data_IF_041568261082
#
_entry.id   IF_041568261082
#
_cell.length_a   1.000
_cell.length_b   1.000
_cell.length_c   1.000
_cell.angle_alpha   90.00
_cell.angle_beta   90.00
_cell.angle_gamma   90.00
#
_symmetry.space_group_name_H-M   'P 1'
#
loop_
_entity.id
_entity.type
_entity.pdbx_description
1 polymer ?
#
# COMPACT_ATOMS: atom_id res chain seq x y z
N UNK A 1 13.33 4.10 -0.49
CA UNK A 1 12.25 4.37 -0.94
C UNK A 1 11.07 3.14 -0.95
N UNK A 2 10.16 3.58 0.09
CA UNK A 2 8.98 2.33 0.02
C UNK A 2 8.53 1.61 -1.39
N UNK A 3 8.82 0.57 -1.49
CA UNK A 3 8.42 0.26 -2.75
C UNK A 3 7.55 -1.34 -2.04
N UNK A 4 6.38 -1.16 -2.91
CA UNK A 4 5.77 -3.00 -2.38
C UNK A 4 5.75 -3.79 -3.89
N UNK A 5 5.84 -5.30 -3.64
CA UNK A 5 5.86 -6.32 -3.89
C UNK A 5 5.17 -6.77 -4.67
N UNK A 6 5.19 -6.40 -6.07
CA UNK A 6 4.05 -7.10 -7.17
C UNK A 6 4.25 -8.42 -7.23
N UNK A 7 3.09 -9.43 -6.83
CA UNK A 7 3.37 -11.24 -6.73
C UNK A 7 2.18 -11.54 -7.16
N UNK A 8 2.34 -12.41 -8.71
CA UNK A 8 0.92 -13.06 -8.93
C UNK A 8 1.25 -14.41 -8.62
N UNK A 9 0.00 -14.56 -8.05
CA UNK A 9 -0.41 -16.41 -7.26
C UNK A 9 -1.60 -16.64 -8.39
N UNK A 10 -1.08 -18.17 -8.33
CA UNK A 10 -2.30 -19.20 -9.03
C UNK A 10 -3.26 -19.70 -8.00
N UNK A 11 -4.24 -20.30 -8.14
CA UNK A 11 -4.92 -20.78 -7.18
C UNK A 11 -5.77 -21.87 -7.93
N UNK A 12 -5.78 -22.67 -6.94
CA UNK A 12 -6.68 -24.11 -7.84
C UNK A 12 -7.17 -24.92 -6.47
N UNK A 13 -8.26 -25.95 -7.12
CA UNK A 13 -8.68 -26.33 -6.00
C UNK A 13 -9.94 -27.33 -6.43
N UNK A 14 -10.06 -28.89 -6.24
CA UNK A 14 -10.65 -30.07 -6.82
C UNK A 14 -11.47 -30.84 -6.02
N UNK A 15 -11.48 -30.35 -4.73
CA UNK A 15 -12.20 -31.12 -3.66
C UNK A 15 -12.92 -30.43 -2.49
N UNK A 16 -14.34 -30.77 -2.53
CA UNK A 16 -15.24 -29.73 -1.25
C UNK A 16 -16.03 -29.12 -2.41
N UNK A 17 -16.11 -28.00 -1.69
CA UNK A 17 -16.48 -26.71 -1.97
C UNK A 17 -15.73 -25.75 -2.99
N UNK A 18 -14.82 -25.90 -4.08
CA UNK A 18 -14.20 -25.47 -4.80
C UNK A 18 -14.10 -24.40 -4.86
N UNK A 19 -15.38 -23.32 -4.85
CA UNK A 19 -15.64 -22.20 -5.01
C UNK A 19 -15.50 -21.28 -4.08
N UNK A 20 -15.97 -21.97 -2.82
CA UNK A 20 -15.60 -21.18 -1.27
C UNK A 20 -14.31 -22.04 -0.98
N UNK A 21 -13.73 -22.69 -1.13
CA UNK A 21 -11.83 -22.78 -1.18
C UNK A 21 -11.04 -21.59 -1.59
N UNK A 22 -11.29 -21.12 -2.54
CA UNK A 22 -10.82 -20.05 -3.48
C UNK A 22 -11.23 -19.06 -3.15
N UNK A 23 -12.18 -18.55 -3.17
CA UNK A 23 -12.58 -17.21 -1.70
C UNK A 23 -12.02 -17.29 -0.73
N UNK A 24 -11.92 -18.11 0.46
CA UNK A 24 -11.51 -17.98 1.38
C UNK A 24 -10.21 -18.03 1.38
N UNK A 25 -9.25 -18.88 0.17
CA UNK A 25 -7.89 -18.31 0.19
C UNK A 25 -7.50 -17.21 -0.38
N UNK A 26 -8.20 -16.80 -0.88
CA UNK A 26 -8.43 -15.25 -1.43
C UNK A 26 -8.58 -13.93 -0.19
N UNK A 27 -9.71 -14.03 0.76
CA UNK A 27 -9.41 -13.34 2.29
C UNK A 27 -8.61 -13.80 2.56
N UNK A 28 -7.59 -14.76 3.10
CA UNK A 28 -7.12 -14.88 3.74
C UNK A 28 -5.18 -14.69 3.25
N UNK A 29 -5.10 -14.80 2.26
CA UNK A 29 -4.24 -13.90 1.36
C UNK A 29 -4.45 -12.30 1.82
N UNK A 30 -5.42 -11.94 1.25
CA UNK A 30 -5.72 -10.62 1.83
C UNK A 30 -5.11 -10.04 2.99
N UNK A 31 -5.73 -10.50 4.12
CA UNK A 31 -5.52 -10.26 5.48
C UNK A 31 -4.03 -10.64 5.73
N UNK A 32 -3.52 -11.71 5.35
CA UNK A 32 -2.31 -11.98 5.58
C UNK A 32 -0.99 -11.69 5.01
N UNK A 33 -1.22 -11.66 3.92
CA UNK A 33 -0.19 -11.33 3.09
C UNK A 33 -0.19 -10.59 1.97
N UNK A 34 -0.54 -9.98 1.61
CA UNK A 34 -1.00 -8.84 0.62
C UNK A 34 -2.29 -8.00 -0.09
N UNK A 35 -2.38 -6.93 -0.13
CA UNK A 35 -3.47 -6.34 -0.59
C UNK A 35 -3.68 -6.88 -2.10
N UNK A 36 -4.80 -7.67 -2.59
CA UNK A 36 -5.73 -8.36 -3.56
C UNK A 36 -5.82 -7.63 -4.55
N UNK A 37 -5.00 -7.34 -5.54
CA UNK A 37 -5.50 -5.86 -6.49
C UNK A 37 -6.33 -5.94 -7.58
N UNK A 38 -5.98 -7.88 -8.31
CA UNK A 38 -6.62 -7.76 -9.51
C UNK A 38 -6.80 -9.43 -9.40
N UNK A 39 -7.97 -10.02 -9.53
CA UNK A 39 -8.40 -11.38 -10.10
C UNK A 39 -8.83 -11.85 -11.32
N UNK A 40 -8.57 -12.86 -11.70
CA UNK A 40 -9.01 -13.14 -13.35
C UNK A 40 -10.21 -13.82 -12.71
N UNK A 41 -10.98 -14.08 -14.07
CA UNK A 41 -11.85 -15.13 -14.45
C UNK A 41 -11.66 -16.33 -13.22
N UNK A 42 -12.57 -17.57 -13.02
CA UNK A 42 -12.36 -18.59 -12.78
C UNK A 42 -12.88 -19.50 -14.07
N UNK A 43 -11.79 -20.61 -14.02
CA UNK A 43 -11.56 -21.27 -14.97
C UNK A 43 -11.95 -22.72 -14.72
N UNK A 44 -13.00 -23.70 -15.04
CA UNK A 44 -12.77 -25.34 -14.85
C UNK A 44 -11.41 -26.13 -15.97
N UNK A 45 -10.80 -26.43 -15.04
CA UNK A 45 -10.03 -27.25 -16.28
C UNK A 45 -9.73 -28.67 -15.51
N UNK A 46 -9.92 -29.48 -16.67
CA UNK A 46 -9.63 -31.43 -16.49
C UNK A 46 -8.19 -31.17 -15.40
N UNK A 47 -7.96 -32.11 -14.73
CA UNK A 47 -7.30 -32.20 -13.91
C UNK A 47 -5.85 -32.84 -14.87
N UNK A 48 -4.55 -32.40 -14.52
CA UNK A 48 -3.56 -32.44 -15.30
C UNK A 48 -2.59 -33.18 -14.82
N UNK A 49 -2.25 -34.64 -15.50
CA UNK A 49 -1.25 -35.09 -15.56
C UNK A 49 -1.86 -36.24 -14.53
N UNK A 50 -3.08 -36.41 -13.98
CA UNK A 50 -3.55 -37.66 -13.24
C UNK A 50 -5.17 -37.74 -13.51
N UNK A 51 -5.50 -38.80 -13.18
CA UNK A 51 -7.18 -38.49 -13.25
C UNK A 51 -7.75 -38.02 -12.14
N UNK A 52 -8.50 -37.08 -12.08
CA UNK A 52 -9.08 -36.53 -10.85
C UNK A 52 -10.58 -35.67 -11.34
N UNK A 53 -11.29 -35.36 -10.42
CA UNK A 53 -12.02 -34.18 -10.49
C UNK A 53 -11.46 -32.69 -11.19
N UNK A 54 -12.27 -32.35 -11.97
CA UNK A 54 -11.50 -31.07 -12.65
C UNK A 54 -11.23 -30.15 -11.20
N UNK A 55 -10.48 -29.40 -11.81
CA UNK A 55 -10.09 -28.06 -11.00
C UNK A 55 -10.53 -26.77 -11.12
N UNK A 56 -11.38 -26.07 -10.13
CA UNK A 56 -11.24 -24.97 -10.95
C UNK A 56 -10.00 -23.91 -10.16
N UNK A 57 -9.77 -23.15 -11.25
CA UNK A 57 -8.46 -21.89 -11.18
C UNK A 57 -8.53 -20.92 -11.27
N UNK A 58 -8.07 -19.83 -10.57
CA UNK A 58 -8.04 -18.61 -11.12
C UNK A 58 -6.54 -18.01 -10.90
N UNK A 59 -5.82 -16.58 -10.83
CA UNK A 59 -4.93 -16.00 -11.23
C UNK A 59 -5.07 -14.82 -10.18
N UNK A 60 -4.69 -14.63 -9.16
CA UNK A 60 -4.24 -12.96 -8.60
C UNK A 60 -2.83 -12.48 -8.64
N UNK A 61 -3.25 -11.04 -8.59
CA UNK A 61 -2.34 -10.25 -8.32
C UNK A 61 -2.26 -9.46 -6.95
N UNK A 62 -1.15 -9.45 -5.79
CA UNK A 62 -1.52 -9.01 -4.96
C UNK A 62 -0.13 -7.50 -4.90
N UNK A 63 -0.59 -7.10 -4.00
CA UNK A 63 0.39 -6.12 -3.57
C UNK A 63 1.06 -6.59 -2.09
N UNK A 64 2.59 -6.56 -1.41
CA UNK A 64 2.75 -6.99 -0.30
C UNK A 64 4.02 -6.36 -0.35
N UNK A 65 4.37 -6.10 1.44
CA UNK A 65 5.42 -5.67 2.16
C UNK A 65 6.26 -6.29 2.35
N UNK A 66 5.62 -7.68 2.30
CA UNK A 66 6.78 -9.16 2.67
C UNK A 66 7.92 -9.32 1.56
N UNK A 67 9.20 -9.92 2.27
CA UNK A 67 9.71 -10.16 1.31
C UNK A 67 9.21 -11.94 0.52
N UNK A 68 9.84 -12.69 -0.29
CA UNK A 68 9.64 -13.54 -0.63
C UNK A 68 9.63 -15.04 0.15
N UNK A 69 10.81 -14.84 1.15
CA UNK A 69 10.58 -16.10 1.66
C UNK A 69 9.59 -15.87 2.80
N UNK A 70 9.03 -14.83 3.43
CA UNK A 70 7.87 -14.74 4.15
C UNK A 70 6.93 -14.99 3.81
N UNK A 71 6.77 -14.64 2.21
CA UNK A 71 5.19 -14.93 1.23
C UNK A 71 5.54 -17.04 1.20
N UNK A 72 6.07 -17.18 0.96
CA UNK A 72 5.86 -18.95 0.38
C UNK A 72 5.54 -19.40 2.11
N UNK A 73 6.08 -19.10 2.97
CA UNK A 73 5.70 -19.28 4.61
C UNK A 73 4.20 -19.21 4.71
N UNK A 74 4.11 -17.76 4.37
CA UNK A 74 2.29 -17.36 4.76
C UNK A 74 1.40 -18.22 3.78
N UNK A 75 2.12 -18.18 2.46
CA UNK A 75 1.11 -19.50 1.18
C UNK A 75 1.04 -20.57 1.65
N UNK A 76 1.86 -20.98 2.85
CA UNK A 76 1.76 -22.66 2.97
C UNK A 76 0.76 -22.57 4.54
N UNK A 77 0.66 -21.51 5.62
CA UNK A 77 0.08 -21.72 6.37
C UNK A 77 -1.52 -21.33 5.74
N UNK A 78 -1.68 -20.53 5.20
CA UNK A 78 -3.04 -20.40 4.28
C UNK A 78 -3.67 -21.80 3.91
N UNK A 79 -2.58 -22.31 3.16
CA UNK A 79 -3.13 -24.11 2.77
C UNK A 79 -3.48 -24.75 3.63
N UNK A 80 -2.49 -24.49 5.14
CA UNK A 80 -2.64 -25.38 6.00
C UNK A 80 -4.24 -25.35 6.96
N UNK A 81 -4.66 -23.92 7.05
CA UNK A 81 -5.46 -23.12 8.17
C UNK A 81 -7.03 -23.99 7.19
N UNK A 82 -6.68 -23.97 5.41
CA UNK A 82 -7.79 -24.66 4.72
C UNK A 82 -7.90 -25.70 4.74
N UNK A 83 -7.25 -26.40 5.22
CA UNK A 83 -7.26 -27.92 5.60
C UNK A 83 -6.14 -29.24 4.39
N UNK A 84 -5.56 -28.08 3.87
CA UNK A 84 -4.47 -29.12 3.18
C UNK A 84 -3.33 -30.09 3.61
N UNK A 85 -3.92 -31.18 3.46
CA UNK A 85 -2.94 -31.80 3.86
C UNK A 85 -1.49 -32.40 2.97
N UNK A 86 -0.29 -32.40 3.42
CA UNK A 86 0.59 -33.09 2.61
C UNK A 86 1.52 -34.61 2.94
N UNK A 87 0.58 -35.35 2.58
CA UNK A 87 0.97 -36.70 2.78
C UNK A 87 3.26 -36.51 2.43
N UNK A 88 3.23 -37.75 3.83
CA UNK A 88 4.88 -37.43 3.84
C UNK A 88 5.58 -38.26 2.59
N UNK A 89 4.81 -39.29 1.84
CA UNK A 89 5.17 -40.53 1.48
C UNK A 89 4.64 -40.22 -0.04
N UNK A 90 3.86 -39.52 -0.63
CA UNK A 90 3.12 -39.82 -1.80
C UNK A 90 4.28 -38.76 -2.83
N UNK A 91 4.99 -39.05 -3.84
CA UNK A 91 5.17 -38.81 -4.60
C UNK A 91 4.84 -38.85 -6.28
N UNK A 92 4.02 -37.40 -6.43
CA UNK A 92 3.11 -36.98 -7.61
C UNK A 92 2.23 -36.23 -7.52
N UNK A 93 1.22 -36.15 -8.43
CA UNK A 93 0.08 -35.03 -8.18
C UNK A 93 -0.95 -35.74 -7.75
N UNK A 94 -1.80 -34.97 -6.94
CA UNK A 94 -3.05 -35.46 -5.84
C UNK A 94 -4.36 -34.59 -5.92
N UNK A 95 -5.16 -35.15 -5.60
CA UNK A 95 -6.77 -33.94 -5.64
C UNK A 95 -6.29 -33.39 -4.67
N UNK A 96 -6.52 -32.19 -4.08
CA UNK A 96 -6.52 -31.47 -2.75
C UNK A 96 -7.44 -30.36 -3.04
N UNK A 97 -7.58 -29.88 -1.74
CA UNK A 97 -8.86 -28.88 -1.25
C UNK A 97 -8.35 -27.34 -1.77
N UNK A 98 -6.92 -26.92 -1.65
CA UNK A 98 -6.60 -26.14 -2.37
C UNK A 98 -5.00 -26.26 -2.79
N UNK A 99 -5.10 -25.35 -3.69
CA UNK A 99 -2.93 -25.26 -4.34
C UNK A 99 -3.11 -23.75 -4.32
N UNK A 100 -1.68 -23.21 -3.35
CA UNK A 100 -1.43 -21.60 -4.09
C UNK A 100 -0.20 -21.63 -4.62
N UNK A 101 -0.06 -21.43 -5.92
CA UNK A 101 1.53 -21.34 -6.50
C UNK A 101 1.67 -20.26 -5.98
N UNK A 102 3.24 -19.63 -6.13
CA UNK A 102 3.51 -18.18 -6.31
C UNK A 102 4.10 -18.42 -7.72
N UNK A 103 3.82 -17.79 -8.72
CA UNK A 103 3.91 -17.64 -10.45
C UNK A 103 5.13 -16.88 -10.79
N UNK A 104 5.49 -15.36 -10.05
CA UNK A 104 6.28 -14.14 -10.12
C UNK A 104 5.99 -13.22 -8.75
N UNK A 105 7.46 -13.04 -8.99
CA UNK A 105 7.76 -11.93 -7.38
C UNK A 105 8.27 -10.81 -8.25
N UNK A 106 8.24 -9.73 -8.49
CA UNK A 106 8.45 -8.60 -9.27
C UNK A 106 8.81 -9.24 -10.50
N UNK A 107 9.99 -8.59 -10.47
CA UNK A 107 10.83 -9.02 -12.32
C UNK A 107 12.01 -9.96 -11.58
N UNK A 108 12.34 -10.21 -10.52
CA UNK A 108 13.07 -11.33 -9.52
C UNK A 108 13.29 -12.88 -10.23
N UNK A 109 14.17 -13.42 -9.79
CA UNK A 109 14.68 -14.95 -9.91
C UNK A 109 14.83 -15.74 -9.04
N UNK A 110 14.19 -16.25 -8.30
CA UNK A 110 14.69 -17.09 -7.01
C UNK A 110 14.91 -18.44 -7.31
N UNK A 111 15.73 -19.17 -6.95
CA UNK A 111 15.91 -20.66 -6.96
C UNK A 111 16.72 -21.23 -5.44
N UNK A 112 15.94 -21.39 -4.62
CA UNK A 112 16.39 -22.32 -3.50
C UNK A 112 15.35 -23.47 -3.04
N UNK A 113 15.49 -24.48 -2.18
CA UNK A 113 15.01 -25.59 -1.87
C UNK A 113 13.24 -25.09 -1.72
N UNK A 114 13.18 -23.99 -1.24
CA UNK A 114 11.65 -23.92 -0.87
C UNK A 114 11.36 -22.86 -1.67
N UNK A 115 11.99 -22.21 -2.70
CA UNK A 115 10.78 -21.66 -3.42
C UNK A 115 11.69 -20.95 -4.85
N UNK A 116 11.14 -21.41 -5.77
CA UNK A 116 11.65 -21.62 -7.25
C UNK A 116 10.32 -20.47 -7.74
N UNK A 117 10.86 -19.40 -8.34
CA UNK A 117 10.36 -18.37 -9.15
C UNK A 117 11.12 -17.43 -10.42
N UNK A 118 10.72 -17.28 -11.42
CA UNK A 118 9.21 -17.53 -12.00
C UNK A 118 8.62 -19.49 -11.81
N UNK A 119 7.23 -19.35 -11.58
CA UNK A 119 7.31 -20.88 -11.31
C UNK A 119 8.12 -21.42 -12.33
N UNK A 120 8.90 -22.59 -12.33
CA UNK A 120 9.56 -23.50 -13.30
C UNK A 120 8.79 -23.96 -14.72
N UNK A 121 7.39 -24.76 -14.02
CA UNK A 121 6.29 -25.27 -15.16
C UNK A 121 5.40 -24.90 -15.64
N UNK A 122 5.18 -22.65 -15.48
CA UNK A 122 4.56 -22.04 -15.73
C UNK A 122 4.01 -22.26 -17.35
N UNK A 123 5.44 -22.11 -18.05
CA UNK A 123 4.93 -22.22 -19.67
C UNK A 123 4.43 -23.46 -19.97
N UNK A 124 4.34 -24.09 -19.74
CA UNK A 124 3.68 -25.62 -19.78
C UNK A 124 1.97 -25.95 -19.29
N UNK A 125 1.60 -25.24 -18.65
CA UNK A 125 0.13 -25.09 -18.04
C UNK A 125 -0.68 -24.12 -18.44
N UNK A 126 -1.77 -24.39 -19.48
CA UNK A 126 -2.70 -23.36 -19.69
C UNK A 126 -3.51 -23.35 -18.54
N UNK A 127 -3.58 -23.96 -17.72
CA UNK A 127 -4.66 -23.45 -16.71
C UNK A 127 -4.16 -22.47 -15.91
N UNK A 128 -2.51 -22.14 -15.72
CA UNK A 128 -1.63 -21.56 -14.97
C UNK A 128 -1.33 -20.00 -15.66
N UNK A 129 -1.34 -19.98 -16.95
CA UNK A 129 -1.03 -18.83 -17.70
C UNK A 129 -1.92 -18.33 -18.47
N UNK A 130 -3.24 -18.76 -18.82
CA UNK A 130 -4.63 -18.07 -18.73
C UNK A 130 -4.91 -17.30 -17.99
N UNK A 131 -5.16 -17.72 -16.84
CA UNK A 131 -5.59 -16.52 -15.69
C UNK A 131 -4.69 -15.75 -15.53
N UNK A 132 -3.33 -16.00 -15.75
CA UNK A 132 -2.40 -14.90 -15.46
C UNK A 132 -2.33 -13.79 -16.69
N UNK A 133 -2.79 -14.58 -17.80
CA UNK A 133 -2.79 -13.26 -18.91
C UNK A 133 -3.76 -12.77 -18.69
N UNK A 134 -5.28 -12.63 -18.17
CA UNK A 134 -6.42 -12.03 -18.23
C UNK A 134 -5.95 -11.12 -16.67
N UNK A 135 -4.97 -10.89 -16.41
CA UNK A 135 -5.09 -9.97 -15.27
C UNK A 135 -4.71 -8.78 -15.73
N UNK A 136 -3.71 -8.93 -16.89
CA UNK A 136 -3.13 -7.79 -18.25
C UNK A 136 -2.44 -7.01 -16.98
N UNK A 137 -1.14 -7.60 -16.99
CA UNK A 137 -0.38 -6.82 -16.25
C UNK A 137 0.92 -6.86 -17.35
N UNK A 138 1.35 -5.28 -16.99
CA UNK A 138 3.01 -5.54 -17.66
C UNK A 138 4.03 -5.80 -17.22
N UNK A 139 4.05 -7.44 -17.44
CA UNK A 139 4.83 -7.66 -16.53
C UNK A 139 5.45 -8.90 -17.52
N UNK A 140 7.47 -9.10 -17.96
CA UNK A 140 7.98 -9.59 -18.66
C UNK A 140 8.08 -10.76 -17.64
N UNK A 141 8.15 -12.31 -18.27
CA UNK A 141 9.04 -13.36 -17.66
C UNK A 141 10.69 -12.95 -17.43
N UNK A 142 11.37 -12.76 -16.35
CA UNK A 142 12.97 -12.53 -15.99
C UNK A 142 14.40 -12.95 -17.31
N UNK A 143 13.55 -14.51 -17.67
CA UNK A 143 14.56 -15.55 -18.32
C UNK A 143 14.53 -15.35 -19.85
N UNK A 144 12.73 -15.73 -19.89
CA UNK A 144 11.99 -16.13 -21.31
C UNK A 144 12.04 -14.81 -22.57
N UNK A 145 11.88 -13.64 -21.59
CA UNK A 145 11.51 -12.16 -22.29
C UNK A 145 10.28 -12.18 -22.92
N UNK A 146 8.94 -13.02 -22.44
CA UNK A 146 7.89 -12.46 -22.58
C UNK A 146 6.68 -12.66 -21.99
N UNK A 147 5.91 -11.94 -22.23
CA UNK A 147 4.53 -11.47 -21.12
C UNK A 147 3.88 -13.33 -20.85
N UNK A 148 2.62 -13.07 -19.73
CA UNK A 148 1.95 -13.75 -19.57
C UNK A 148 1.20 -14.32 -21.26
N UNK A 149 0.66 -13.12 -22.08
CA UNK A 149 0.03 -13.55 -23.20
C UNK A 149 1.03 -14.45 -24.31
N UNK A 150 1.88 -13.86 -24.68
CA UNK A 150 2.86 -14.93 -25.56
C UNK A 150 3.54 -15.86 -24.89
N UNK A 151 3.71 -16.26 -24.02
CA UNK A 151 3.71 -17.61 -23.28
C UNK A 151 2.45 -18.30 -23.42
N UNK A 152 1.13 -18.29 -22.92
CA UNK A 152 0.02 -18.56 -23.43
C UNK A 152 -0.62 -18.72 -24.79
N UNK A 153 0.37 -18.08 -25.55
CA UNK A 153 0.09 -18.58 -27.23
C UNK A 153 0.89 -19.53 -27.32
N UNK A 154 2.12 -19.56 -27.32
CA UNK A 154 3.37 -20.35 -27.76
C UNK A 154 2.88 -22.02 -26.79
N UNK A 155 2.29 -22.31 -25.49
CA UNK A 155 1.87 -23.02 -24.56
C UNK A 155 1.23 -24.12 -25.92
N UNK A 156 1.71 -25.62 -25.22
CA UNK A 156 1.49 -26.30 -26.06
C UNK A 156 0.02 -27.60 -25.73
N UNK A 157 0.20 -26.80 -24.21
CA UNK A 157 -1.51 -27.28 -23.35
C UNK A 157 -2.90 -26.79 -24.37
N UNK A 158 -3.38 -26.84 -24.73
CA UNK A 158 -4.44 -26.92 -25.15
C UNK A 158 -6.09 -27.51 -24.97
N UNK A 159 -5.50 -27.85 -23.64
CA UNK A 159 -6.89 -28.55 -23.04
C UNK A 159 -8.32 -27.65 -22.69
N UNK A 160 -9.38 -28.17 -23.03
CA UNK A 160 -10.54 -27.68 -23.17
C UNK A 160 -10.78 -27.21 -22.03
N UNK A 161 -11.18 -25.59 -21.69
CA UNK A 161 -11.52 -25.09 -20.17
C UNK A 161 -13.03 -24.72 -20.15
N UNK A 162 -13.72 -24.14 -19.51
CA UNK A 162 -14.92 -23.53 -19.43
C UNK A 162 -14.66 -22.54 -17.80
N UNK A 163 -15.46 -21.31 -18.53
CA UNK A 163 -15.42 -20.17 -17.19
C UNK A 163 -16.95 -19.96 -16.66
N UNK A 164 -16.31 -20.24 -15.13
CA UNK A 164 -17.06 -20.55 -13.78
C UNK A 164 -18.09 -19.04 -13.43
N UNK A 165 -16.87 -18.11 -13.17
CA UNK A 165 -17.60 -17.17 -12.84
C UNK A 165 -16.16 -16.22 -12.79
N UNK A 166 -16.67 -14.95 -11.64
CA UNK A 166 -15.96 -14.03 -11.34
C UNK A 166 -15.90 -14.13 -9.64
N UNK A 167 -14.94 -13.32 -8.74
CA UNK A 167 -14.62 -13.14 -7.36
C UNK A 167 -14.22 -12.22 -7.74
N UNK A 168 -15.17 -11.39 -6.91
CA UNK A 168 -15.18 -9.89 -6.68
C UNK A 168 -13.94 -9.51 -5.71
N UNK A 169 -12.88 -8.64 -6.42
CA UNK A 169 -12.14 -8.24 -5.18
C UNK A 169 -12.45 -8.20 -3.69
N UNK A 170 -11.63 -8.44 -2.83
CA UNK A 170 -11.80 -7.55 -1.34
C UNK A 170 -11.38 -6.29 -1.40
N UNK A 171 -10.54 -5.53 -2.08
CA UNK A 171 -10.22 -3.93 -2.44
C UNK A 171 -11.24 -3.23 -2.65
N UNK A 172 -12.62 -3.85 -3.08
CA UNK A 172 -13.88 -2.99 -3.59
C UNK A 172 -15.01 -2.78 -1.97
N UNK A 173 -14.50 -3.37 -0.95
CA UNK A 173 -15.49 -2.79 0.40
C UNK A 173 -14.83 -1.80 0.34
N UNK A 174 -13.28 -1.33 0.35
CA UNK A 174 -12.64 0.12 0.85
C UNK A 174 -12.69 0.99 -0.22
N UNK A 175 -13.61 0.74 -0.96
CA UNK A 175 -13.90 2.28 -2.36
C UNK A 175 -14.32 3.52 -1.58
N UNK A 176 -12.80 4.42 -2.29
CA UNK A 176 -12.75 5.61 -1.84
C UNK A 176 -13.73 6.59 -3.12
N UNK A 177 -15.20 6.40 -2.91
CA UNK A 177 -16.14 6.78 -3.48
C UNK A 177 -16.53 8.04 -3.88
N UNK A 178 -16.69 8.74 -3.92
CA UNK A 178 -16.80 10.56 -4.02
C UNK A 178 -15.93 11.05 -3.17
N UNK A 179 -14.76 10.71 -2.97
CA UNK A 179 -13.76 11.45 -2.57
C UNK A 179 -12.91 12.25 -4.06
N UNK A 180 -12.43 13.80 -3.94
CA UNK A 180 -11.25 14.22 -4.73
C UNK A 180 -9.76 13.98 -4.06
N UNK A 181 -9.97 14.35 -2.79
CA UNK A 181 -8.72 14.66 -1.85
C UNK A 181 -8.91 14.07 -0.47
N UNK A 182 -7.58 13.10 -0.41
CA UNK A 182 -7.43 12.91 1.31
C UNK A 182 -6.04 13.83 1.76
N UNK A 183 -5.98 13.91 2.86
CA UNK A 183 -4.75 14.98 3.53
C UNK A 183 -4.28 14.03 4.34
N UNK A 184 -3.42 13.08 4.22
CA UNK A 184 -2.82 12.22 5.25
C UNK A 184 -1.47 13.09 6.36
N UNK A 185 -1.86 13.23 7.33
CA UNK A 185 -1.31 14.41 8.43
C UNK A 185 -0.56 13.44 9.42
N UNK A 186 0.42 13.56 9.92
CA UNK A 186 1.11 13.27 11.80
C UNK A 186 2.13 13.80 11.72
N UNK A 187 3.00 13.35 12.49
CA UNK A 187 4.04 13.52 12.92
C UNK A 187 5.25 13.50 12.28
N UNK A 188 6.42 13.78 12.54
CA UNK A 188 7.91 13.39 12.28
C UNK A 188 8.01 11.92 12.54
N UNK A 189 7.84 11.04 12.19
CA UNK A 189 8.05 9.19 12.17
C UNK A 189 6.95 8.76 12.03
N UNK A 190 5.64 9.67 12.22
CA UNK A 190 4.60 8.79 11.87
C UNK A 190 4.21 7.95 10.91
N UNK A 191 4.73 7.58 9.74
CA UNK A 191 4.96 6.97 8.65
C UNK A 191 3.45 7.58 7.42
N UNK A 192 3.58 8.94 7.41
CA UNK A 192 2.55 9.52 6.38
C UNK A 192 2.79 9.17 5.21
N UNK A 193 4.44 9.46 4.69
CA UNK A 193 4.88 8.93 2.66
C UNK A 193 4.60 7.42 3.00
N UNK A 194 4.45 6.86 3.21
CA UNK A 194 4.29 5.18 3.61
C UNK A 194 2.95 4.73 3.08
N UNK A 195 2.33 5.52 4.36
CA UNK A 195 0.68 5.05 4.03
C UNK A 195 0.54 5.73 2.56
N UNK A 196 0.77 6.71 2.42
CA UNK A 196 0.15 7.52 1.43
C UNK A 196 0.13 7.08 -0.13
N UNK A 197 1.68 6.31 0.21
CA UNK A 197 2.16 5.72 -1.41
C UNK A 197 1.66 4.44 -1.54
N UNK A 198 1.31 3.32 -0.28
CA UNK A 198 0.42 2.31 -0.30
C UNK A 198 -0.94 2.41 -0.92
N UNK A 199 -1.81 2.95 -0.12
CA UNK A 199 -2.93 3.29 -0.63
C UNK A 199 -3.07 3.97 -1.64
N UNK A 200 -2.24 5.12 -2.46
CA UNK A 200 -1.93 5.57 -3.77
C UNK A 200 -1.86 4.53 -5.07
N UNK A 201 -0.94 3.30 -4.51
CA UNK A 201 -0.60 2.16 -5.44
C UNK A 201 -1.83 1.19 -5.80
N UNK A 202 -2.76 0.81 -4.26
CA UNK A 202 -3.15 0.11 -4.33
C UNK A 202 -4.65 0.55 -4.84
N UNK A 203 -5.18 1.54 -4.61
CA UNK A 203 -6.36 2.48 -4.94
C UNK A 203 -6.41 3.44 -6.43
N UNK A 204 -4.79 3.37 -7.09
CA UNK A 204 -4.82 4.10 -8.21
C UNK A 204 -4.85 5.49 -7.93
N UNK A 205 -4.77 6.28 -6.59
CA UNK A 205 -4.66 7.45 -6.55
C UNK A 205 -3.30 8.24 -7.02
N UNK A 206 -3.44 9.70 -7.19
CA UNK A 206 -2.07 10.51 -7.63
C UNK A 206 -2.00 10.74 -5.81
N UNK A 207 -0.25 10.46 -5.81
CA UNK A 207 0.24 11.06 -4.71
C UNK A 207 0.53 12.38 -4.87
N UNK A 208 0.43 12.74 -3.87
CA UNK A 208 1.43 14.28 -3.69
C UNK A 208 2.33 14.31 -2.29
N UNK A 209 3.64 14.29 -2.18
CA UNK A 209 4.18 13.70 -1.44
C UNK A 209 5.39 14.87 -1.52
N UNK A 210 5.35 15.29 0.09
CA UNK A 210 6.01 16.78 0.96
C UNK A 210 7.63 16.61 0.55
N UNK A 211 7.96 17.68 -0.33
CA UNK A 211 9.99 18.11 -1.12
C UNK A 211 9.81 18.70 0.44
N UNK A 212 10.80 17.91 1.04
CA UNK A 212 11.45 18.88 1.84
C UNK A 212 13.56 18.73 1.63
N UNK A 213 13.65 17.47 0.70
CA UNK A 213 15.03 16.80 0.85
C UNK A 213 16.20 18.32 0.56
N UNK A 214 15.22 18.96 -0.49
CA UNK A 214 16.57 20.43 -1.28
C UNK A 214 16.61 21.45 -0.55
N UNK A 215 15.57 21.55 0.18
CA UNK A 215 15.60 22.98 1.52
C UNK A 215 17.51 23.41 1.71
N UNK A 216 17.50 24.95 1.16
CA UNK A 216 18.75 25.30 1.19
C UNK A 216 18.52 25.72 3.03
N UNK A 217 17.80 25.83 3.37
CA UNK A 217 17.75 26.52 4.76
C UNK A 217 17.90 25.29 5.54
N UNK A 218 17.35 23.84 5.66
CA UNK A 218 17.06 23.25 6.74
C UNK A 218 19.02 22.82 7.20
N UNK A 219 19.86 22.54 6.22
CA UNK A 219 21.12 22.47 7.28
C UNK A 219 21.59 23.63 7.97
N UNK A 220 21.36 24.28 7.53
CA UNK A 220 21.49 25.69 8.24
C UNK A 220 20.78 26.15 9.97
N UNK A 221 19.70 26.15 9.44
CA UNK A 221 18.57 25.79 10.99
C UNK A 221 19.46 24.78 11.78
N UNK A 222 19.76 23.97 11.68
CA UNK A 222 20.58 22.71 12.79
C UNK A 222 21.91 23.45 12.80
N UNK A 223 21.96 24.51 12.38
CA UNK A 223 23.39 25.02 12.98
C UNK A 223 23.13 26.08 13.48
N UNK A 224 21.88 26.77 13.77
CA UNK A 224 21.39 28.10 14.00
C UNK A 224 20.35 28.42 14.03
N UNK A 225 19.36 27.80 14.50
CA UNK A 225 18.14 28.13 14.71
C UNK A 225 17.86 29.14 14.85
N UNK A 226 17.81 30.19 15.89
CA UNK A 226 17.39 31.23 15.52
C UNK A 226 17.44 32.30 14.81
N UNK A 227 18.29 32.31 13.73
CA UNK A 227 18.72 33.23 12.37
C UNK A 227 18.15 32.68 11.43
N UNK A 228 17.93 30.91 11.14
CA UNK A 228 17.54 30.60 9.88
C UNK A 228 16.31 30.15 10.44
N UNK A 229 15.16 30.32 11.19
CA UNK A 229 13.77 29.10 11.71
C UNK A 229 13.02 30.15 10.87
N UNK A 230 13.15 31.53 10.74
CA UNK A 230 12.03 32.35 9.65
C UNK A 230 12.29 32.05 7.94
N UNK A 231 13.70 31.88 8.00
CA UNK A 231 13.78 31.97 6.13
C UNK A 231 13.53 30.54 6.13
N UNK A 232 13.49 29.26 7.37
CA UNK A 232 13.43 27.78 6.53
C UNK A 232 11.72 27.82 6.43
N UNK A 233 10.94 28.20 7.97
CA UNK A 233 9.61 28.04 8.03
C UNK A 233 8.99 29.15 6.37
N UNK A 234 8.86 30.08 6.23
CA UNK A 234 8.76 30.89 5.26
C UNK A 234 9.03 30.10 3.34
N UNK A 235 10.17 29.07 3.64
CA UNK A 235 10.23 28.49 2.22
C UNK A 235 9.81 27.03 2.12
N UNK A 236 9.77 26.39 3.17
CA UNK A 236 8.40 25.31 3.42
C UNK A 236 7.10 25.76 2.89
N UNK A 237 6.39 27.05 3.63
CA UNK A 237 5.00 27.49 3.09
C UNK A 237 4.98 27.69 1.32
N UNK A 238 6.40 28.96 1.09
CA UNK A 238 5.63 28.52 -0.55
C UNK A 238 5.93 27.44 -1.25
N UNK A 239 7.26 26.34 -0.61
CA UNK A 239 7.29 25.06 -1.34
C UNK A 239 5.88 24.09 -1.70
N UNK A 240 5.39 23.93 -0.07
CA UNK A 240 4.07 23.52 0.02
C UNK A 240 2.65 24.59 -0.78
N UNK A 241 2.65 25.50 -0.31
CA UNK A 241 1.26 26.28 -1.49
C UNK A 241 2.11 26.00 -3.07
N UNK A 242 3.01 25.96 -3.60
CA UNK A 242 3.16 26.25 -5.19
C UNK A 242 2.75 24.46 -5.28
N UNK A 243 3.52 23.67 -5.12
CA UNK A 243 3.48 22.55 -5.10
C UNK A 243 1.65 21.80 -4.92
N UNK A 244 1.16 21.80 -3.93
CA UNK A 244 -0.31 21.56 -3.89
C UNK A 244 -1.35 22.52 -4.55
N UNK A 245 -0.98 23.88 -5.10
CA UNK A 245 -1.58 24.53 -6.23
C UNK A 245 -1.30 23.95 -7.70
N UNK A 246 -0.30 23.65 -7.78
CA UNK A 246 0.21 23.20 -9.16
C UNK A 246 -0.32 21.92 -9.40
N UNK A 247 -0.26 20.59 -8.02
CA UNK A 247 -0.49 19.14 -8.38
C UNK A 247 -2.16 18.99 -8.26
N UNK A 248 -2.77 19.91 -7.94
CA UNK A 248 -4.29 19.93 -7.58
C UNK A 248 -5.16 20.25 -8.68
N UNK A 249 -4.18 21.34 -9.38
CA UNK A 249 -4.97 21.77 -10.22
C UNK A 249 -4.75 21.38 -11.86
N UNK A 250 -3.56 19.73 -11.78
CA UNK A 250 -3.65 18.73 -12.70
C UNK A 250 -4.16 17.62 -12.20
N UNK A 251 -5.32 17.59 -12.33
CA UNK A 251 -5.71 16.09 -12.20
C UNK A 251 -5.43 15.63 -13.30
N UNK A 252 -5.34 14.26 -13.19
CA UNK A 252 -4.94 13.13 -13.99
C UNK A 252 -6.29 12.60 -14.31
N UNK A 253 -6.71 12.35 -15.57
CA UNK A 253 -7.99 11.54 -15.89
C UNK A 253 -7.95 9.66 -15.39
N UNK A 254 -6.61 10.10 -15.36
CA UNK A 254 -6.74 8.25 -15.31
C UNK A 254 -6.49 7.80 -13.72
N UNK A 255 -6.56 8.91 -12.93
CA UNK A 255 -7.03 8.39 -11.45
C UNK A 255 -7.74 8.63 -11.03
N UNK A 256 -8.44 7.89 -9.75
CA UNK A 256 -9.72 7.80 -8.67
C UNK A 256 -9.48 9.04 -7.90
N UNK A 257 -9.12 9.41 -7.55
CA UNK A 257 -8.63 10.45 -6.71
C UNK A 257 -7.07 11.07 -6.08
N UNK A 258 -6.71 12.25 -5.41
CA UNK A 258 -5.73 12.34 -4.88
C UNK A 258 -5.57 12.59 -3.32
N UNK A 259 -3.98 11.62 -3.03
CA UNK A 259 -3.81 11.71 -2.19
C UNK A 259 -2.44 11.98 -1.37
N UNK A 260 -2.04 13.11 -0.32
CA UNK A 260 -0.80 13.86 0.22
C UNK A 260 -0.57 13.47 1.42
N UNK A 261 0.42 13.43 1.63
CA UNK A 261 1.52 12.99 2.73
C UNK A 261 1.51 14.38 3.81
N UNK A 262 1.00 15.42 3.17
CA UNK A 262 0.68 16.81 3.95
C UNK A 262 -0.14 17.50 3.60
N UNK A 263 -0.58 18.49 4.42
CA UNK A 263 -1.37 19.85 3.97
C UNK A 263 -0.91 20.88 4.51
N UNK A 264 -1.04 22.17 3.52
CA UNK A 264 -0.53 23.35 4.23
C UNK A 264 -0.64 23.62 5.31
N UNK A 265 -1.49 23.56 6.70
CA UNK A 265 -1.72 23.50 7.49
C UNK A 265 -0.80 23.14 8.53
N UNK A 266 0.15 22.29 8.10
CA UNK A 266 1.31 21.97 9.07
C UNK A 266 1.92 23.11 9.02
N UNK A 267 2.16 23.95 8.01
CA UNK A 267 3.10 25.04 8.05
C UNK A 267 3.07 26.09 9.30
N UNK A 268 1.81 26.24 9.41
CA UNK A 268 1.56 26.84 10.66
C UNK A 268 1.38 26.36 11.62
N UNK A 269 1.25 24.95 12.24
CA UNK A 269 1.79 24.43 13.91
C UNK A 269 3.45 24.61 13.57
N UNK A 270 4.32 24.00 12.83
CA UNK A 270 5.40 23.99 13.06
C UNK A 270 6.69 25.71 13.17
N UNK A 271 5.67 26.90 12.16
CA UNK A 271 6.03 28.01 12.66
C UNK A 271 5.68 28.45 14.06
N UNK A 272 4.34 28.05 14.44
CA UNK A 272 4.33 28.37 16.03
C UNK A 272 4.99 27.90 17.17
N UNK A 273 5.56 26.81 16.97
CA UNK A 273 6.76 26.20 17.93
C UNK A 273 8.36 27.05 17.53
N UNK A 274 8.59 27.48 16.16
CA UNK A 274 9.99 27.56 16.05
C UNK A 274 10.29 28.82 16.06
N UNK A 275 9.38 29.79 15.37
CA UNK A 275 9.28 31.25 15.35
C UNK A 275 9.01 32.19 16.44
N UNK A 276 9.59 33.47 17.22
CA UNK A 276 9.15 34.45 17.74
C UNK A 276 8.37 34.78 17.73
N UNK A 277 7.37 35.53 18.68
CA UNK A 277 6.25 36.30 18.59
C UNK A 277 5.64 36.96 17.19
N UNK A 278 6.59 38.10 17.25
CA UNK A 278 6.83 38.70 16.19
C UNK A 278 6.74 38.30 14.77
N UNK A 279 7.85 36.88 14.62
CA UNK A 279 8.04 36.44 13.09
C UNK A 279 6.78 35.93 12.97
N UNK A 280 6.19 35.24 13.90
CA UNK A 280 5.10 34.07 14.17
C UNK A 280 3.73 35.21 13.50
N UNK A 281 3.65 36.31 13.98
CA UNK A 281 2.90 37.06 13.62
C UNK A 281 2.75 37.32 12.29
N UNK A 282 3.93 37.86 11.74
CA UNK A 282 4.20 38.30 10.30
C UNK A 282 3.56 36.90 9.47
N UNK A 283 3.89 36.06 9.98
CA UNK A 283 4.41 34.01 8.98
C UNK A 283 2.54 33.78 8.63
N UNK A 284 2.31 34.37 10.16
CA UNK A 284 0.34 33.87 10.14
C UNK A 284 -0.19 34.80 8.91
N UNK A 285 0.07 36.31 8.89
CA UNK A 285 -0.50 37.00 7.70
C UNK A 285 -0.25 36.31 6.98
N UNK A 286 0.94 35.90 6.22
CA UNK A 286 1.29 35.92 4.76
C UNK A 286 0.24 34.49 4.44
N UNK A 287 0.54 33.21 5.62
CA UNK A 287 0.12 32.06 5.33
C UNK A 287 -1.40 31.78 5.09
N UNK A 288 -2.24 32.94 5.89
CA UNK A 288 -3.98 33.41 5.98
C UNK A 288 -4.41 33.56 4.39
N UNK A 289 -3.12 33.98 3.62
CA UNK A 289 -3.74 34.78 2.20
C UNK A 289 -3.43 33.64 1.40
N UNK A 290 -2.50 32.65 1.14
CA UNK A 290 -2.14 31.46 0.89
C UNK A 290 -3.08 30.53 1.11
N UNK A 291 -3.34 30.16 2.21
CA UNK A 291 -4.79 29.08 2.96
C UNK A 291 -6.27 29.57 2.12
N UNK A 292 -6.42 30.55 2.21
CA UNK A 292 -7.80 30.74 1.35
C UNK A 292 -7.55 30.45 0.52
N UNK A 293 -6.75 30.32 -0.71
CA UNK A 293 -6.87 30.31 -2.13
C UNK A 293 -6.55 28.62 -1.95
N UNK A 294 -6.18 27.66 -1.34
CA UNK A 294 -5.49 26.45 -1.43
C UNK A 294 -7.22 25.72 -1.05
N UNK A 295 -7.22 24.55 -1.92
CA UNK A 295 -8.08 24.07 -2.00
C UNK A 295 -8.11 22.85 -0.59
N UNK A 296 -9.28 22.58 0.05
CA UNK A 296 -9.41 21.47 1.02
C UNK A 296 -9.63 21.06 0.86
N UNK A 297 -8.97 19.50 2.05
CA UNK A 297 -9.46 17.88 1.73
C UNK A 297 -10.71 17.51 1.91
N UNK A 298 -11.61 16.72 1.43
CA UNK A 298 -12.78 16.14 1.59
C UNK A 298 -12.41 15.26 2.88
N UNK A 299 -11.41 14.91 3.18
CA UNK A 299 -10.84 14.23 4.91
C UNK A 299 -9.55 14.62 4.59
N UNK A 300 -8.99 15.01 6.14
CA UNK A 300 -8.12 14.76 6.83
C UNK A 300 -7.77 13.97 7.63
N UNK A 301 -7.11 13.10 7.70
CA UNK A 301 -6.69 11.94 8.69
C UNK A 301 -5.24 12.19 9.03
N UNK A 302 -5.38 12.21 10.18
CA UNK A 302 -4.53 12.78 11.16
C UNK A 302 -3.59 10.99 12.25
N UNK A 303 -2.48 11.20 11.54
CA UNK A 303 -2.01 9.46 12.16
C UNK A 303 -1.01 9.97 13.45
N UNK A 304 -2.25 9.88 14.64
CA UNK A 304 -1.61 10.11 16.30
C UNK A 304 -0.79 9.11 16.77
N UNK A 305 0.52 9.31 16.79
CA UNK A 305 1.46 8.27 17.59
C UNK A 305 2.21 8.78 18.45
N UNK A 306 2.30 8.32 19.65
CA UNK A 306 2.93 8.34 21.04
C UNK A 306 4.75 8.71 20.85
N UNK A 307 4.96 9.46 21.70
CA UNK A 307 6.53 10.12 21.31
C UNK A 307 7.64 8.77 21.23
N UNK A 308 7.60 7.91 22.24
CA UNK A 308 8.46 7.24 22.20
C UNK A 308 8.40 6.49 20.78
N UNK A 309 7.60 5.90 20.44
CA UNK A 309 7.18 5.39 18.91
C UNK A 309 8.02 6.04 17.70
N UNK A 310 7.59 7.72 17.96
CA UNK A 310 8.09 8.34 17.17
C UNK A 310 9.56 8.51 17.08
N UNK A 311 10.20 7.77 18.01
CA UNK A 311 11.74 8.63 18.33
C UNK A 311 12.41 6.77 17.81
N UNK A 312 11.54 5.84 17.79
CA UNK A 312 12.14 4.51 17.78
C UNK A 312 11.59 4.56 15.86
N UNK A 313 10.81 5.46 15.82
CA UNK A 313 10.65 5.44 14.14
C UNK A 313 11.50 6.27 13.47
N UNK A 314 12.12 7.61 14.02
CA UNK A 314 13.00 8.66 13.29
C UNK A 314 14.34 7.60 13.67
N UNK A 315 14.83 6.98 14.76
CA UNK A 315 16.06 6.12 14.75
C UNK A 315 16.12 5.21 13.76
N UNK A 316 15.38 4.29 13.57
CA UNK A 316 15.21 2.91 12.23
C UNK A 316 15.24 3.94 10.74
N UNK A 317 14.64 5.14 10.82
CA UNK A 317 14.83 6.23 9.68
C UNK A 317 16.56 6.23 9.03
N UNK A 318 16.97 6.60 10.34
CA UNK A 318 18.33 7.12 9.82
C UNK A 318 18.54 8.29 9.55
N UNK A 319 17.63 9.71 9.35
CA UNK A 319 18.05 10.59 8.99
C UNK A 319 19.01 11.47 9.69
N UNK A 320 20.35 11.69 9.58
CA UNK A 320 21.46 11.98 10.08
C UNK A 320 21.16 13.59 11.10
N UNK A 321 19.62 14.35 10.61
CA UNK A 321 19.43 15.75 11.06
C UNK A 321 18.39 15.57 11.97
N UNK A 322 18.07 14.63 11.58
CA UNK A 322 16.58 14.55 12.54
C UNK A 322 17.09 13.64 13.93
N UNK A 323 18.54 12.79 14.11
CA UNK A 323 18.36 11.94 15.13
C UNK A 323 19.02 13.40 16.35
N UNK A 324 18.65 14.12 16.54
CA UNK A 324 18.47 15.02 18.09
C UNK A 324 17.79 15.51 18.69
N UNK A 325 16.61 15.57 17.53
CA UNK A 325 15.30 15.70 17.33
C UNK A 325 14.40 15.21 19.25
N UNK A 326 14.61 16.32 20.00
CA UNK A 326 13.79 16.10 21.25
C UNK A 326 12.62 15.65 21.35
N UNK A 327 12.09 14.96 22.23
CA UNK A 327 11.22 14.04 22.78
C UNK A 327 10.00 15.05 22.82
N UNK A 328 9.91 16.17 23.65
CA UNK A 328 9.48 17.78 23.98
C UNK A 328 8.58 18.38 23.10
N UNK A 329 9.86 18.05 21.73
CA UNK A 329 9.57 18.75 20.52
C UNK A 329 7.96 17.81 19.77
N UNK A 330 8.35 16.59 19.55
CA UNK A 330 7.41 16.02 18.99
C UNK A 330 6.03 16.06 20.06
N UNK A 331 6.18 16.21 21.24
CA UNK A 331 4.98 16.19 22.22
C UNK A 331 4.12 17.77 21.77
N UNK A 332 5.06 18.88 21.64
CA UNK A 332 4.60 20.09 20.94
C UNK A 332 3.86 20.10 19.81
N UNK A 333 4.79 19.36 18.70
CA UNK A 333 4.08 19.17 17.38
C UNK A 333 2.66 18.41 17.21
N UNK A 334 2.62 17.28 18.43
CA UNK A 334 1.24 16.56 18.45
C UNK A 334 0.08 17.25 19.03
N UNK A 335 0.49 18.34 20.22
CA UNK A 335 -0.42 19.46 20.87
C UNK A 335 -0.98 20.41 19.24
N UNK A 336 0.07 20.67 18.57
CA UNK A 336 -0.17 22.16 17.55
C UNK A 336 -1.08 21.07 16.63
N UNK A 337 -1.41 20.11 16.13
CA UNK A 337 -2.34 19.20 15.50
C UNK A 337 -3.53 19.38 16.35
N UNK A 338 -3.31 18.49 17.15
CA UNK A 338 -4.28 18.68 18.36
C UNK A 338 -5.73 19.88 18.70
N UNK A 339 -4.78 21.01 18.50
CA UNK A 339 -5.36 22.02 18.51
C UNK A 339 -5.81 22.94 17.08
N UNK A 340 -5.29 22.31 15.97
CA UNK A 340 -5.81 22.47 15.06
C UNK A 340 -7.25 21.77 14.68
N UNK A 341 -7.11 20.07 15.11
CA UNK A 341 -8.44 19.38 14.61
C UNK A 341 -9.57 20.10 15.42
N UNK A 342 -8.94 20.44 16.25
CA UNK A 342 -10.24 21.30 17.63
C UNK A 342 -11.29 22.13 16.72
N UNK A 343 -10.60 22.70 16.06
CA UNK A 343 -11.28 23.95 15.07
C UNK A 343 -12.05 23.12 13.80
N UNK A 344 -11.79 22.04 13.27
CA UNK A 344 -12.21 21.56 12.06
C UNK A 344 -13.26 20.45 12.35
N UNK A 345 -14.74 20.78 11.47
CA UNK A 345 -15.58 20.14 11.51
C UNK A 345 -15.45 18.86 11.71
N UNK A 346 -16.37 18.30 12.52
CA UNK A 346 -15.97 16.80 12.77
C UNK A 346 -16.05 15.79 11.73
N UNK A 347 -16.96 15.77 11.16
CA UNK A 347 -17.09 15.20 9.85
C UNK A 347 -15.70 15.37 8.93
N UNK A 348 -14.92 15.92 8.76
CA UNK A 348 -14.12 16.03 7.99
C UNK A 348 -12.85 15.66 8.43
N UNK A 349 -12.73 14.99 9.31
CA UNK A 349 -10.93 14.78 10.11
C UNK A 349 -11.70 13.65 10.86
N UNK A 350 -10.52 13.04 10.71
CA UNK A 350 -10.21 11.28 11.19
C UNK A 350 -8.82 11.30 12.17
N UNK A 351 -8.81 11.08 13.41
CA UNK A 351 -7.90 10.87 14.26
C UNK A 351 -7.74 9.28 14.44
N UNK A 352 -6.98 8.69 13.88
CA UNK A 352 -6.12 7.45 14.15
C UNK A 352 -4.66 6.86 14.98
N UNK A 353 -5.14 6.44 16.23
CA UNK A 353 -3.93 6.10 17.25
C UNK A 353 -3.30 5.00 16.64
N UNK A 354 -2.19 4.90 15.90
CA UNK A 354 -1.53 3.67 15.01
C UNK A 354 -0.16 3.40 16.01
N UNK A 355 -0.01 4.26 17.55
CA UNK A 355 0.63 3.98 18.79
C UNK A 355 1.33 2.58 18.36
N UNK A 356 0.23 1.49 18.23
CA UNK A 356 0.59 0.14 18.69
C UNK A 356 0.51 -0.75 17.36
N UNK A 357 0.35 0.05 16.02
CA UNK A 357 0.12 -0.51 14.76
C UNK A 357 1.87 -0.44 13.91
N UNK A 358 1.57 -1.75 13.06
CA UNK A 358 2.93 -1.76 12.10
C UNK A 358 2.38 -1.62 11.03
N UNK A 359 1.61 -1.29 10.53
CA UNK A 359 0.94 -1.00 8.79
C UNK A 359 1.65 -0.97 8.13
N UNK A 360 3.00 -1.08 8.01
CA UNK A 360 4.39 -1.37 7.35
C UNK A 360 4.49 -2.52 6.74
N UNK A 361 4.62 -3.91 8.12
CA UNK A 361 5.12 -5.08 8.26
C UNK A 361 4.05 -5.89 8.20
N UNK A 362 2.44 -5.26 9.04
CA UNK A 362 1.50 -5.80 9.02
C UNK A 362 0.37 -5.45 8.33
N UNK A 363 0.16 -6.25 7.56
CA UNK A 363 -1.09 -6.47 6.38
C UNK A 363 -2.59 -6.06 7.33
N UNK A 364 -2.85 -6.91 8.11
CA UNK A 364 -4.29 -6.66 9.46
C UNK A 364 -3.90 -5.21 10.03
N UNK A 365 -2.92 -4.39 10.04
CA UNK A 365 -3.07 -3.50 10.86
C UNK A 365 -2.89 -2.32 9.71
N UNK A 366 -2.64 -2.08 8.25
CA UNK A 366 -3.10 -1.64 7.28
C UNK A 366 -4.43 -1.73 6.86
N UNK A 367 -5.18 -2.91 7.06
CA UNK A 367 -6.58 -3.16 6.39
C UNK A 367 -7.57 -2.25 7.56
N UNK A 368 -6.91 -2.29 8.99
CA UNK A 368 -7.81 -1.62 9.87
C UNK A 368 -7.58 -0.16 9.59
N UNK A 369 -6.18 0.42 9.62
CA UNK A 369 -6.80 1.73 8.72
C UNK A 369 -7.34 2.43 7.92
N UNK A 370 -7.51 1.20 6.42
CA UNK A 370 -8.34 1.58 5.78
C UNK A 370 -10.01 1.35 6.12
N UNK A 371 -10.04 0.45 6.62
CA UNK A 371 -11.46 0.40 7.00
C UNK A 371 -11.82 1.08 8.04
N UNK A 372 -11.12 2.03 8.81
CA UNK A 372 -11.18 3.33 9.65
C UNK A 372 -11.54 4.75 8.71
N UNK A 373 -10.77 4.35 7.78
CA UNK A 373 -11.42 5.79 6.42
C UNK A 373 -12.23 5.38 5.75
N UNK A 374 -12.50 4.11 5.67
CA UNK A 374 -13.93 4.04 4.95
C UNK A 374 -15.26 4.77 5.26
N UNK A 375 -15.65 3.87 6.50
CA UNK A 375 -16.09 4.14 7.25
C UNK A 375 -16.53 5.48 7.69
N UNK A 376 -15.50 6.37 7.54
CA UNK A 376 -15.68 7.91 8.15
C UNK A 376 -16.06 8.61 6.52
N UNK A 377 -16.06 8.07 5.25
CA UNK A 377 -16.35 8.65 3.93
C UNK A 377 -17.25 7.84 3.52
N UNK A 378 -17.98 7.02 4.57
CA UNK A 378 -19.34 6.30 4.46
C UNK A 378 -20.35 6.65 4.73
N UNK A 379 -20.19 7.58 5.82
CA UNK A 379 -20.93 8.66 6.97
C UNK A 379 -21.56 9.74 6.63
#
# INVERSE_FOLDING_TARGET
MFTQNQIVLSIGSNQGDRLSNIEKSIELINKHIGTVIKISPIYEFPAWGFESDPFFNCAILIHSTLNAETVILKVLETEQILGRIRPLDKVGYSARIIDIDIISFNQEVYNTDNLSVPHPLMQERQFVLLPAADLNLEWEHPILKQSFKELLNNCKDKTTFKIVGNIASPLLQYGFTNVNFIAIEGNIGAGKTTLTNRISEDFNAKHILEGFADNPFLPKFYKDATRYAFPLEMSFLADRYSQLSDDLAQFDLFKEFIIADYYIYKSIIFAQITLEEDEFNLYKQVFEIMYKETPKPDLYVYLYQNTGRLLENIQKRGRSYESEIPGTYLDDVNQGYFNYIKSMHADKVLVIDISDMDFVSNQEDYLTILEKIQNKLGK
#
